data_IF_552225631394
#
_entry.id   IF_552225631394
#
_cell.length_a   1.000
_cell.length_b   1.000
_cell.length_c   1.000
_cell.angle_alpha   90.00
_cell.angle_beta   90.00
_cell.angle_gamma   90.00
#
_symmetry.space_group_name_H-M   'P 1'
#
loop_
_entity.id
_entity.type
_entity.pdbx_description
1 polymer ?
#
# COMPACT_ATOMS: atom_id res chain seq x y z
N UNK A 1 -0.85 11.50 -5.17
CA UNK A 1 0.16 10.75 -5.24
C UNK A 1 -0.33 9.34 -4.77
N UNK A 2 0.24 8.20 -5.50
CA UNK A 2 -0.05 6.80 -5.81
C UNK A 2 0.87 6.00 -5.15
N UNK A 3 0.11 5.09 -4.34
CA UNK A 3 0.96 3.77 -3.44
C UNK A 3 0.19 2.17 -3.43
N UNK A 4 1.44 1.71 -3.96
CA UNK A 4 1.25 0.49 -3.61
C UNK A 4 1.77 -0.40 -2.15
N UNK A 5 1.05 -0.79 -1.93
CA UNK A 5 0.72 -1.89 -0.23
C UNK A 5 0.20 -3.20 -0.79
N UNK A 6 1.54 -4.08 0.02
CA UNK A 6 1.15 -5.49 0.38
C UNK A 6 0.78 -5.71 1.76
N UNK A 7 0.28 -6.65 2.37
CA UNK A 7 0.30 -7.34 3.42
C UNK A 7 -0.62 -8.45 4.04
N UNK A 8 -0.32 -9.33 4.54
CA UNK A 8 -1.02 -10.66 4.74
C UNK A 8 -1.56 -10.16 5.89
N UNK A 9 -3.08 -10.73 5.71
CA UNK A 9 -3.74 -11.89 7.17
C UNK A 9 -3.06 -12.62 7.71
N UNK A 10 -3.84 -12.98 9.00
CA UNK A 10 -3.53 -13.77 9.31
C UNK A 10 -3.25 -15.64 9.47
N UNK A 11 -4.41 -15.54 8.36
CA UNK A 11 -5.01 -17.11 7.38
C UNK A 11 -3.69 -17.21 6.14
N UNK A 12 -2.07 -16.07 6.16
CA UNK A 12 -1.65 -16.47 5.40
C UNK A 12 -1.97 -15.81 4.01
N UNK A 13 -2.85 -15.52 3.60
CA UNK A 13 -3.72 -14.40 2.60
C UNK A 13 -2.96 -13.54 2.52
N UNK A 14 -2.39 -13.30 1.28
CA UNK A 14 -1.60 -11.88 0.58
C UNK A 14 -2.33 -11.03 -0.21
N UNK A 15 -2.47 -9.66 0.17
CA UNK A 15 -3.35 -8.62 -0.58
C UNK A 15 -2.42 -7.71 -0.92
N UNK A 16 -2.96 -6.99 -2.19
CA UNK A 16 -1.79 -6.13 -2.95
C UNK A 16 -3.60 -4.67 -3.12
N UNK A 17 -2.99 -3.62 -2.60
CA UNK A 17 -3.65 -2.71 -2.91
C UNK A 17 -2.74 -1.57 -3.74
N UNK A 18 -3.78 -1.11 -3.93
CA UNK A 18 -3.30 0.56 -5.10
C UNK A 18 -4.08 1.84 -4.35
N UNK A 19 -3.49 2.31 -3.60
CA UNK A 19 -4.01 3.72 -3.09
C UNK A 19 -3.65 4.99 -3.67
N UNK A 20 -4.38 5.67 -4.43
CA UNK A 20 -4.65 6.91 -5.01
C UNK A 20 -4.79 8.39 -4.23
N UNK A 21 -4.34 8.94 -3.30
CA UNK A 21 -4.32 10.08 -2.29
C UNK A 21 -4.44 11.30 -3.28
N UNK A 22 -5.48 11.49 -3.58
CA UNK A 22 -5.61 13.40 -3.69
C UNK A 22 -5.08 14.14 -2.69
N UNK A 23 -4.24 15.41 -2.93
CA UNK A 23 -3.63 16.44 -2.46
C UNK A 23 -4.74 17.81 -2.34
N UNK A 24 -5.45 17.84 -3.13
CA UNK A 24 -6.21 18.70 -3.10
C UNK A 24 -7.98 18.63 -2.30
N UNK A 25 -8.15 17.31 -1.40
CA UNK A 25 -9.06 16.73 -0.26
C UNK A 25 -8.46 17.90 0.84
N UNK A 26 -9.37 18.47 0.95
CA UNK A 26 -9.32 18.91 2.53
C UNK A 26 -9.35 17.89 3.95
N UNK A 27 -8.40 17.76 4.07
CA UNK A 27 -7.83 16.94 5.57
C UNK A 27 -7.86 17.15 6.85
N UNK A 28 -9.01 17.10 7.40
CA UNK A 28 -9.18 17.37 8.85
C UNK A 28 -7.82 17.09 9.68
N UNK A 29 -7.57 18.13 10.41
CA UNK A 29 -5.71 17.89 10.89
C UNK A 29 -4.83 17.16 10.61
N UNK A 30 -4.58 17.46 8.96
CA UNK A 30 -3.60 17.34 8.49
C UNK A 30 -2.63 15.80 8.34
N UNK A 31 -3.28 14.59 8.40
CA UNK A 31 -3.03 13.65 8.77
C UNK A 31 -2.29 13.04 7.41
N UNK A 32 -0.92 12.91 7.94
CA UNK A 32 0.04 12.35 6.58
C UNK A 32 -0.58 11.23 5.61
N UNK A 33 -0.06 10.96 4.57
CA UNK A 33 -0.36 9.67 3.33
C UNK A 33 -0.11 8.14 4.51
N UNK A 34 0.75 8.09 5.14
CA UNK A 34 1.29 6.87 5.58
C UNK A 34 -0.09 6.37 6.40
N UNK A 35 -0.43 7.94 7.49
CA UNK A 35 -2.03 7.30 8.68
C UNK A 35 -3.17 6.92 7.58
N UNK A 36 -3.08 7.40 6.84
CA UNK A 36 -4.87 7.58 5.90
C UNK A 36 -4.74 6.30 5.51
N UNK A 37 -3.28 5.57 4.94
CA UNK A 37 -3.21 4.42 4.71
C UNK A 37 -3.58 3.29 5.63
N UNK A 38 -2.87 3.36 6.90
CA UNK A 38 -2.68 2.53 8.04
C UNK A 38 -4.09 2.55 8.51
N UNK A 39 -4.80 3.75 8.60
CA UNK A 39 -6.19 3.80 9.06
C UNK A 39 -7.50 3.38 8.29
N UNK A 40 -6.78 3.15 7.02
CA UNK A 40 -7.98 2.15 6.25
C UNK A 40 -7.84 0.92 6.22
N UNK A 41 -6.45 0.75 6.25
CA UNK A 41 -5.80 -1.32 6.91
C UNK A 41 -6.90 -1.42 7.95
N UNK A 42 -6.47 -0.58 9.25
CA UNK A 42 -6.97 -1.47 10.62
C UNK A 42 -8.43 -1.06 10.41
N UNK A 43 -9.55 -0.21 9.44
CA UNK A 43 -10.59 -0.24 9.63
C UNK A 43 -11.32 -1.43 8.54
N UNK A 44 -10.68 -1.65 7.73
CA UNK A 44 -11.32 -3.01 6.99
C UNK A 44 -10.52 -4.12 7.59
N UNK A 45 -9.67 -4.11 7.90
CA UNK A 45 -8.84 -5.71 8.05
C UNK A 45 -8.29 -6.03 8.86
N UNK A 46 -8.34 -5.04 10.36
CA UNK A 46 -8.28 -5.01 11.61
C UNK A 46 -7.86 -6.75 12.30
N UNK A 47 -8.86 -7.20 12.00
CA UNK A 47 -8.90 -8.35 13.27
C UNK A 47 -7.96 -9.60 12.84
N UNK A 48 -7.85 -9.29 11.14
CA UNK A 48 -7.48 -10.39 10.07
C UNK A 48 -6.12 -10.00 9.93
N UNK A 49 -5.70 -8.42 10.07
CA UNK A 49 -4.69 -8.42 9.53
C UNK A 49 -3.25 -8.39 10.00
N UNK A 50 -2.25 -8.91 9.60
CA UNK A 50 -1.34 -9.09 10.72
C UNK A 50 -0.47 -8.15 10.24
N UNK A 51 -0.09 -7.18 11.74
CA UNK A 51 0.72 -5.58 11.01
C UNK A 51 2.38 -6.21 10.82
N UNK A 52 2.50 -6.68 11.29
CA UNK A 52 4.03 -7.21 10.61
C UNK A 52 4.80 -7.57 9.19
N UNK A 53 3.94 -7.08 8.08
CA UNK A 53 3.73 -8.10 7.14
C UNK A 53 3.56 -6.70 6.20
N UNK A 54 2.79 -5.79 6.26
CA UNK A 54 2.90 -4.29 5.89
C UNK A 54 4.57 -3.89 5.23
N UNK A 55 3.77 -3.89 3.55
CA UNK A 55 4.95 -2.84 3.01
C UNK A 55 4.41 -2.14 1.93
N UNK A 56 4.59 -0.40 1.75
CA UNK A 56 4.38 0.23 0.97
C UNK A 56 5.35 0.89 0.04
N UNK A 57 4.85 1.26 -1.24
CA UNK A 57 6.09 2.00 -2.05
C UNK A 57 5.04 3.49 -2.45
N UNK A 58 6.02 4.67 -2.64
CA UNK A 58 5.44 5.46 -3.42
C UNK A 58 5.94 5.09 -4.92
N UNK A 59 4.56 5.42 -5.98
CA UNK A 59 4.78 4.93 -7.05
C UNK A 59 4.69 6.41 -7.67
N UNK A 60 5.95 6.96 -7.58
CA UNK A 60 6.68 8.20 -7.83
C UNK A 60 7.35 7.90 -9.40
N UNK A 61 7.67 7.23 -9.49
CA UNK A 61 8.33 7.00 -11.46
C UNK A 61 7.94 5.42 -11.01
N UNK A 62 6.81 5.06 -11.86
CA UNK A 62 6.31 3.45 -12.28
C UNK A 62 7.44 3.26 -13.62
N UNK A 63 8.92 2.44 -13.25
CA UNK A 63 9.54 1.95 -14.27
C UNK A 63 8.62 0.68 -15.04
N UNK A 64 8.39 0.97 -15.50
CA UNK A 64 7.44 -0.46 -16.80
C UNK A 64 8.29 -0.99 -17.14
N UNK A 65 8.43 -2.24 -16.49
CA UNK A 65 9.24 -3.06 -16.81
C UNK A 65 8.34 -3.86 -17.55
N UNK A 66 7.90 -3.55 -19.16
CA UNK A 66 6.76 -4.51 -20.10
C UNK A 66 7.73 -5.50 -20.62
N UNK A 67 8.61 -6.79 -20.03
CA UNK A 67 8.69 -8.25 -20.68
C UNK A 67 9.52 -8.88 -19.73
N UNK A 68 9.41 -9.73 -19.92
CA UNK A 68 10.40 -11.31 -19.09
C UNK A 68 11.57 -10.92 -18.99
N UNK A 69 12.33 -10.08 -17.48
CA UNK A 69 13.49 -10.59 -17.34
C UNK A 69 14.11 -11.73 -16.62
N UNK A 70 14.71 -12.07 -17.19
CA UNK A 70 15.39 -13.54 -17.23
C UNK A 70 16.70 -12.88 -16.35
N UNK A 71 17.16 -13.16 -15.22
CA UNK A 71 18.30 -12.85 -14.79
C UNK A 71 19.22 -13.58 -15.18
N UNK A 72 19.99 -14.18 -16.14
CA UNK A 72 21.08 -15.34 -16.23
C UNK A 72 22.44 -14.81 -15.72
N UNK A 73 22.94 -15.32 -14.78
CA UNK A 73 24.61 -14.78 -13.68
C UNK A 73 25.65 -15.47 -14.20
#
# INVERSE_FOLDING_TARGET
MKYVVTFELFDETEIGLLFEIEETINRPNDPDNETLIFDYLYKNYGNVLNPHTIKWHVLNDIVYIGEDYCVEI
#
